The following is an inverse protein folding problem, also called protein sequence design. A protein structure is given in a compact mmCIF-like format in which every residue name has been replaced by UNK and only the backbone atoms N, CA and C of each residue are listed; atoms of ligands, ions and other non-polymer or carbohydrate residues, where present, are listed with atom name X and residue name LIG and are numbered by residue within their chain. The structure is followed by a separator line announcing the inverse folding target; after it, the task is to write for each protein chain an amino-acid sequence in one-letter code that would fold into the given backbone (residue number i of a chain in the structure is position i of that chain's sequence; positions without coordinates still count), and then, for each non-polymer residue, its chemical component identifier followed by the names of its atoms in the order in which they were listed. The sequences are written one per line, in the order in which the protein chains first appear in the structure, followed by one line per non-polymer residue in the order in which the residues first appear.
data_IF_607903539336
#
_entry.id   IF_607903539336
#
_cell.length_a   1.000
_cell.length_b   1.000
_cell.length_c   1.000
_cell.angle_alpha   90.00
_cell.angle_beta   90.00
_cell.angle_gamma   90.00
#
_symmetry.space_group_name_H-M   'P 1'
#
loop_
_entity.id
_entity.type
_entity.pdbx_description
1 polymer ?
#
# COMPACT_ATOMS: atom_id res chain seq x y z
N UNK A 1 12.03 44.73 -0.67
CA UNK A 1 11.74 44.20 0.94
C UNK A 1 11.65 42.60 0.63
N UNK A 2 12.06 42.41 1.16
CA UNK A 2 12.46 40.73 1.73
C UNK A 2 11.34 39.59 1.39
N UNK A 3 11.97 38.28 0.73
CA UNK A 3 11.86 37.00 0.77
C UNK A 3 10.39 37.04 1.66
N UNK A 4 10.03 35.72 0.68
CA UNK A 4 9.53 34.95 1.49
C UNK A 4 9.34 33.81 0.75
N UNK A 5 10.64 32.66 0.82
CA UNK A 5 11.35 31.20 0.67
C UNK A 5 10.99 30.65 1.58
N UNK A 6 10.63 29.26 0.69
CA UNK A 6 10.14 27.78 1.48
C UNK A 6 8.92 27.06 1.82
N UNK A 7 8.71 26.92 0.82
CA UNK A 7 8.07 25.55 0.66
C UNK A 7 7.82 24.73 -0.14
N UNK A 8 9.31 23.90 -0.52
CA UNK A 8 9.02 23.23 -1.62
C UNK A 8 10.99 21.68 -1.10
N UNK A 9 10.98 21.28 -0.19
CA UNK A 9 12.12 21.19 0.16
C UNK A 9 11.85 19.25 0.68
N UNK A 10 11.27 18.36 -0.06
CA UNK A 10 10.85 16.92 0.85
C UNK A 10 10.65 16.51 -0.66
N UNK A 11 11.50 16.80 -1.71
CA UNK A 11 11.27 16.08 -2.89
C UNK A 11 13.00 15.78 -3.62
N UNK A 12 13.75 15.57 -2.76
CA UNK A 12 15.41 16.07 -3.28
C UNK A 12 16.27 13.88 -2.67
N UNK A 13 15.04 12.92 -2.13
CA UNK A 13 16.03 11.88 -1.77
C UNK A 13 15.49 11.13 -2.35
N UNK A 14 14.78 10.76 -3.43
CA UNK A 14 15.01 9.55 -4.19
C UNK A 14 15.22 9.49 -5.61
N UNK A 15 16.44 9.34 -5.58
CA UNK A 15 16.73 8.87 -6.70
C UNK A 15 16.99 7.48 -6.71
N UNK A 16 16.69 6.45 -6.89
CA UNK A 16 17.80 5.41 -6.74
C UNK A 16 19.01 5.22 -7.11
N UNK A 17 19.72 5.24 -6.62
CA UNK A 17 21.31 5.07 -6.54
C UNK A 17 21.11 3.48 -5.74
N UNK A 18 21.94 3.01 -6.95
CA UNK A 18 22.21 1.19 -6.53
C UNK A 18 22.53 0.52 -5.81
N UNK A 19 22.16 0.85 -4.09
CA UNK A 19 22.00 -0.06 -3.27
C UNK A 19 20.52 0.14 -2.46
N UNK A 20 19.61 -1.10 -2.56
CA UNK A 20 18.58 -0.94 -1.72
C UNK A 20 19.04 -0.76 -0.35
N UNK A 21 18.41 -0.04 0.66
CA UNK A 21 19.15 0.00 2.22
C UNK A 21 18.66 -1.36 3.04
N UNK A 22 19.38 -1.64 3.62
CA UNK A 22 18.90 -3.31 4.24
C UNK A 22 17.85 -3.13 4.66
N UNK A 23 16.80 -2.92 5.27
CA UNK A 23 16.09 -2.53 5.69
C UNK A 23 14.39 -2.20 5.01
N UNK A 24 14.28 -2.63 4.08
CA UNK A 24 13.54 -2.34 3.01
C UNK A 24 12.84 -3.76 2.47
N UNK A 25 11.71 -3.97 2.41
CA UNK A 25 11.06 -5.41 1.80
C UNK A 25 10.25 -4.47 0.40
N UNK A 26 10.00 -5.55 -0.38
CA UNK A 26 9.53 -4.83 -2.60
C UNK A 26 8.22 -5.86 -1.79
N UNK A 27 6.71 -4.59 -1.89
CA UNK A 27 5.60 -5.42 -1.79
C UNK A 27 4.88 -5.29 -3.41
N UNK A 28 4.06 -6.35 -3.86
CA UNK A 28 3.98 -6.27 -5.57
C UNK A 28 2.75 -5.61 -5.21
N UNK A 29 2.26 -4.36 -6.19
CA UNK A 29 1.11 -3.73 -6.19
C UNK A 29 -0.43 -4.31 -6.66
N UNK A 30 0.18 -5.30 -7.55
CA UNK A 30 -1.12 -6.33 -7.91
C UNK A 30 -1.57 -7.68 -6.70
N UNK A 31 -0.86 -7.54 -5.74
CA UNK A 31 -0.78 -8.72 -4.89
C UNK A 31 -1.83 -7.88 -3.94
N UNK A 32 -3.26 -7.90 -3.93
CA UNK A 32 -4.11 -7.56 -3.07
C UNK A 32 -4.02 -8.08 -1.55
N UNK A 33 -3.35 -9.55 -1.55
CA UNK A 33 -3.83 -9.78 -0.15
C UNK A 33 -2.22 -9.44 0.86
N UNK A 34 -1.26 -9.64 -0.26
CA UNK A 34 0.20 -8.43 -0.12
C UNK A 34 -0.53 -7.06 1.04
N UNK A 35 -0.96 -6.27 -0.23
CA UNK A 35 -1.42 -5.21 0.11
C UNK A 35 -1.91 -4.76 0.99
N UNK A 36 -3.45 -5.57 1.41
CA UNK A 36 -4.03 -5.89 2.85
C UNK A 36 -3.65 -6.10 4.03
N UNK A 37 -2.54 -7.00 4.16
CA UNK A 37 -1.72 -7.37 4.92
C UNK A 37 -0.82 -6.07 5.38
N UNK A 38 -0.21 -5.31 4.51
CA UNK A 38 0.77 -4.19 4.78
C UNK A 38 -0.01 -3.65 5.55
N UNK A 39 -1.53 -2.55 5.28
CA UNK A 39 -1.94 -1.83 5.40
C UNK A 39 -2.61 -2.17 6.86
N UNK A 40 -3.14 -3.18 7.22
CA UNK A 40 -3.26 -3.77 8.14
C UNK A 40 -2.22 -4.03 9.76
N UNK A 41 -1.09 -4.40 8.82
CA UNK A 41 0.07 -3.67 9.84
C UNK A 41 0.52 -2.49 10.08
N UNK A 42 0.04 -1.72 9.39
CA UNK A 42 1.01 -0.20 9.47
C UNK A 42 -0.07 0.20 9.95
N UNK A 43 -1.13 0.50 10.36
CA UNK A 43 -2.68 1.13 11.27
C UNK A 43 -2.26 0.23 12.71
N UNK A 44 -1.72 -1.14 12.62
CA UNK A 44 -1.74 -1.62 13.90
C UNK A 44 -0.63 -1.10 14.70
N UNK A 45 0.42 -0.61 13.83
CA UNK A 45 1.93 -0.07 14.36
C UNK A 45 1.35 1.72 14.59
N UNK A 46 0.65 2.29 13.76
CA UNK A 46 0.37 3.51 14.24
C UNK A 46 -0.58 3.46 15.33
N UNK A 47 -0.63 2.50 16.21
CA UNK A 47 -1.14 2.93 17.08
C UNK A 47 -2.37 2.78 17.51
N UNK A 48 -3.61 2.94 18.53
CA UNK A 48 -4.97 2.50 17.86
C UNK A 48 -5.66 4.41 18.53
N UNK A 49 -4.95 5.07 19.34
CA UNK A 49 -5.26 6.90 19.28
C UNK A 49 -4.84 7.62 18.20
N UNK A 50 -3.64 7.24 17.34
CA UNK A 50 -3.87 7.97 16.16
C UNK A 50 -4.53 7.32 14.93
N UNK A 51 -4.57 6.02 15.23
CA UNK A 51 -5.83 5.59 14.40
C UNK A 51 -7.53 5.87 14.33
N UNK A 52 -8.01 6.36 15.38
CA UNK A 52 -9.01 6.97 16.05
C UNK A 52 -9.36 8.64 15.43
N UNK A 53 -8.29 9.42 15.79
CA UNK A 53 -8.03 10.72 15.06
C UNK A 53 -8.27 10.94 13.80
N UNK A 54 -7.45 9.56 12.71
CA UNK A 54 -7.17 9.63 11.56
C UNK A 54 -8.56 9.47 11.21
N UNK A 55 -9.31 7.96 11.74
CA UNK A 55 -10.83 7.86 11.23
C UNK A 55 -11.50 8.93 10.99
N UNK A 56 -11.63 9.80 12.51
CA UNK A 56 -12.71 10.87 12.36
C UNK A 56 -12.01 12.22 11.49
N UNK A 57 -10.86 12.19 11.04
CA UNK A 57 -10.10 12.88 10.21
C UNK A 57 -10.33 12.55 8.71
N UNK A 58 -10.66 11.79 7.89
CA UNK A 58 -11.21 11.05 7.08
C UNK A 58 -12.88 10.81 6.93
N UNK A 59 -13.11 10.41 7.76
CA UNK A 59 -14.69 10.77 7.85
C UNK A 59 -15.53 12.15 7.55
N UNK A 60 -14.93 12.69 8.40
CA UNK A 60 -15.61 14.07 7.94
C UNK A 60 -15.03 14.66 6.73
N UNK A 61 -14.49 14.48 5.88
CA UNK A 61 -13.22 14.46 4.95
C UNK A 61 -14.30 14.09 3.68
N UNK A 62 -14.64 13.03 3.50
CA UNK A 62 -15.64 12.17 2.55
C UNK A 62 -17.02 12.32 3.19
N UNK A 63 -17.16 13.05 4.11
CA UNK A 63 -19.16 12.88 4.62
C UNK A 63 -18.93 14.32 5.73
N UNK A 64 -18.70 15.42 5.29
CA UNK A 64 -18.63 16.36 6.27
C UNK A 64 -19.65 16.93 6.82
N UNK A 65 -21.06 16.23 6.62
CA UNK A 65 -22.38 16.67 7.01
C UNK A 65 -22.73 15.00 7.80
N UNK A 66 -21.84 14.23 8.04
CA UNK A 66 -22.00 12.79 8.21
C UNK A 66 -23.11 12.14 9.10
N UNK A 67 -23.09 12.96 10.51
CA UNK A 67 -23.70 12.81 11.56
C UNK A 67 -25.44 13.64 11.19
N UNK A 68 -25.83 14.41 10.36
CA UNK A 68 -27.06 14.94 10.05
C UNK A 68 -27.99 13.77 8.52
N UNK A 69 -26.94 13.68 7.69
CA UNK A 69 -26.92 12.50 6.92
C UNK A 69 -27.27 10.88 7.21
N UNK A 70 -26.59 10.99 7.86
CA UNK A 70 -25.97 9.26 8.11
C UNK A 70 -25.92 9.33 10.13
N UNK A 71 -26.65 9.43 10.41
CA UNK A 71 -26.61 9.43 12.15
C UNK A 71 -26.22 7.80 12.69
N UNK A 72 -25.65 8.31 13.76
CA UNK A 72 -25.37 6.74 14.24
C UNK A 72 -26.65 6.18 15.25
N UNK A 73 -27.32 5.25 15.14
CA UNK A 73 -28.67 5.05 15.40
C UNK A 73 -28.74 3.53 15.78
N UNK A 74 -29.27 2.92 16.90
CA UNK A 74 -29.66 1.54 17.01
C UNK A 74 -30.22 0.45 15.99
N UNK A 75 -30.77 1.07 14.81
CA UNK A 75 -31.43 0.24 13.92
C UNK A 75 -30.47 0.73 13.24
N UNK A 76 -28.87 0.14 13.08
CA UNK A 76 -27.53 0.35 12.56
C UNK A 76 -27.13 0.58 10.82
N UNK A 77 -28.48 -0.60 10.29
CA UNK A 77 -28.33 -0.56 9.10
C UNK A 77 -29.13 0.19 8.09
N UNK A 78 -29.83 1.04 8.52
CA UNK A 78 -30.94 1.72 7.85
C UNK A 78 -30.04 3.23 7.65
N UNK A 79 -29.74 3.88 8.71
CA UNK A 79 -28.73 4.89 8.71
C UNK A 79 -27.19 4.90 8.19
N UNK A 80 -26.92 3.45 7.40
CA UNK A 80 -25.51 3.38 6.98
C UNK A 80 -25.34 4.10 5.93
N UNK A 81 -24.04 4.76 5.54
CA UNK A 81 -23.61 4.82 4.00
C UNK A 81 -22.97 4.42 3.63
N UNK A 82 -23.34 4.02 2.35
CA UNK A 82 -23.10 3.08 1.41
C UNK A 82 -21.62 2.94 1.07
N UNK A 83 -20.61 4.20 1.45
CA UNK A 83 -19.11 3.89 1.86
C UNK A 83 -18.88 2.95 2.97
N UNK A 84 -19.62 2.82 4.09
CA UNK A 84 -19.32 2.56 4.71
C UNK A 84 -19.12 0.96 4.77
N UNK A 85 -18.46 -0.14 5.25
CA UNK A 85 -18.00 -1.33 5.11
C UNK A 85 -19.29 -2.06 5.84
N UNK A 86 -19.82 -3.03 5.06
CA UNK A 86 -20.83 -3.87 5.67
C UNK A 86 -20.64 -4.85 6.13
N UNK A 87 -19.24 -4.88 6.93
CA UNK A 87 -18.86 -5.88 7.95
C UNK A 87 -18.08 -5.65 8.84
N UNK A 88 -18.28 -3.81 8.76
CA UNK A 88 -18.36 -2.71 9.97
C UNK A 88 -19.55 -2.35 10.89
N UNK A 89 -19.82 -2.85 11.96
CA UNK A 89 -21.10 -2.29 12.54
C UNK A 89 -21.30 -0.87 12.69
N UNK A 90 -21.84 0.48 12.59
CA UNK A 90 -21.94 1.99 11.92
C UNK A 90 -22.17 2.25 13.47
N UNK A 91 -20.53 3.01 13.98
CA UNK A 91 -20.50 3.36 15.10
C UNK A 91 -19.44 4.52 15.29
N UNK A 92 -19.15 5.13 15.83
CA UNK A 92 -18.69 6.43 16.00
C UNK A 92 -16.81 5.55 15.89
N UNK A 93 -16.01 5.93 15.58
CA UNK A 93 -14.14 5.21 15.69
C UNK A 93 -13.66 4.90 16.83
N UNK A 94 -14.08 6.03 17.93
CA UNK A 94 -13.99 5.99 19.14
C UNK A 94 -14.88 4.35 20.26
N UNK A 95 -15.79 3.95 19.64
CA UNK A 95 -16.80 2.68 19.66
C UNK A 95 -16.39 1.65 19.30
N UNK A 96 -15.94 1.63 18.26
CA UNK A 96 -15.03 0.72 17.55
C UNK A 96 -14.09 -0.23 18.17
N UNK A 97 -14.29 -1.30 17.99
CA UNK A 97 -13.11 -2.83 18.48
C UNK A 97 -11.58 -2.13 17.50
N UNK A 98 -10.56 -2.03 18.41
CA UNK A 98 -9.13 -2.65 17.51
C UNK A 98 -9.74 -2.63 15.98
N UNK A 99 -9.82 -3.80 15.83
CA UNK A 99 -9.92 -4.43 14.29
C UNK A 99 -11.01 -3.89 13.58
N UNK A 100 -12.11 -3.67 14.37
CA UNK A 100 -13.17 -2.75 13.48
C UNK A 100 -12.50 -1.54 12.91
N UNK A 101 -12.10 -1.02 13.64
CA UNK A 101 -11.75 0.32 13.23
C UNK A 101 -10.42 0.25 12.06
N UNK A 102 -9.07 -0.70 12.07
CA UNK A 102 -8.55 -0.69 11.35
C UNK A 102 -9.00 -1.31 9.74
N UNK A 103 -10.22 -2.12 10.10
CA UNK A 103 -10.92 -2.54 8.11
C UNK A 103 -11.65 -1.54 8.09
N UNK A 104 -12.08 -0.29 8.82
CA UNK A 104 -12.85 0.81 8.51
C UNK A 104 -11.59 1.75 7.89
N UNK A 105 -10.42 2.06 7.96
CA UNK A 105 -9.41 2.62 7.88
C UNK A 105 -9.15 2.29 6.20
N UNK A 106 -9.12 0.73 6.03
CA UNK A 106 -8.69 0.24 5.06
C UNK A 106 -9.35 0.42 4.05
N UNK A 107 -10.65 0.03 4.04
CA UNK A 107 -11.88 0.49 3.51
C UNK A 107 -11.91 1.62 3.01
N UNK A 108 -11.52 2.66 3.96
CA UNK A 108 -12.20 4.03 3.20
C UNK A 108 -10.49 4.52 2.89
N UNK A 109 -9.77 4.22 2.48
CA UNK A 109 -8.58 3.88 1.90
C UNK A 109 -8.79 3.40 0.55
N UNK A 110 -9.13 2.14 0.41
CA UNK A 110 -8.90 1.70 -0.76
C UNK A 110 -10.63 1.48 -1.52
N UNK A 111 -11.88 1.70 -0.98
CA UNK A 111 -13.11 1.73 -1.36
C UNK A 111 -13.64 2.60 -1.69
N UNK A 112 -13.42 3.91 -0.66
CA UNK A 112 -14.28 5.08 -0.87
C UNK A 112 -14.06 6.39 -1.83
N UNK A 113 -13.35 5.83 -2.79
CA UNK A 113 -13.60 6.46 -4.12
C UNK A 113 -12.94 7.75 -3.44
N UNK A 114 -11.94 7.89 -2.77
CA UNK A 114 -10.81 9.34 -2.25
C UNK A 114 -9.36 8.83 -2.72
N UNK A 115 -8.68 9.55 -3.17
CA UNK A 115 -7.37 9.70 -3.83
C UNK A 115 -6.38 9.79 -2.24
N UNK A 116 -5.22 9.39 -2.86
CA UNK A 116 -4.07 9.55 -1.62
C UNK A 116 -3.34 10.42 -1.14
N UNK A 117 -3.81 11.47 -1.89
CA UNK A 117 -3.56 13.03 -1.76
C UNK A 117 -4.74 13.64 -1.04
N UNK A 118 -6.01 13.27 -1.55
CA UNK A 118 -7.14 13.94 -0.72
C UNK A 118 -7.12 13.71 1.06
N UNK A 119 -6.97 11.89 1.00
CA UNK A 119 -6.15 10.83 2.36
C UNK A 119 -5.33 12.12 3.25
N UNK A 120 -4.30 12.51 2.45
CA UNK A 120 -3.34 13.18 3.25
C UNK A 120 -3.33 14.48 3.44
N UNK A 121 -4.08 15.09 3.00
CA UNK A 121 -4.78 16.46 3.46
C UNK A 121 -5.61 16.22 4.27
N UNK A 122 -6.51 15.32 3.98
CA UNK A 122 -7.46 15.24 5.77
C UNK A 122 -6.33 15.08 6.95
N UNK A 123 -5.82 13.78 6.88
CA UNK A 123 -5.13 13.56 8.10
C UNK A 123 -3.74 14.49 8.12
N UNK A 124 -3.86 15.57 7.47
CA UNK A 124 -2.63 16.51 7.43
C UNK A 124 -2.36 16.98 9.22
N UNK A 125 -3.84 17.32 9.77
CA UNK A 125 -3.48 17.79 10.92
C UNK A 125 -3.45 17.04 12.23
N UNK A 126 -3.96 15.74 12.07
CA UNK A 126 -3.45 14.59 13.31
C UNK A 126 -2.10 14.18 12.94
N UNK A 127 -1.85 14.24 11.77
CA UNK A 127 -0.29 13.73 11.23
C UNK A 127 0.80 14.28 12.08
N UNK A 128 0.25 15.71 12.09
CA UNK A 128 1.40 16.99 12.95
C UNK A 128 1.43 16.72 14.61
N UNK A 129 0.41 16.22 15.20
CA UNK A 129 0.43 15.98 16.58
C UNK A 129 1.00 14.47 16.64
N UNK A 130 1.26 13.68 15.94
CA UNK A 130 1.46 12.24 15.79
C UNK A 130 3.49 12.53 16.03
N UNK A 131 4.40 11.71 16.80
CA UNK A 131 5.40 11.67 17.23
C UNK A 131 5.81 11.25 15.36
N UNK A 132 7.33 11.22 15.39
CA UNK A 132 8.28 11.53 13.85
C UNK A 132 8.23 9.57 13.67
N UNK A 133 8.07 8.89 14.78
CA UNK A 133 7.77 7.67 13.91
C UNK A 133 6.69 7.59 13.38
N UNK A 134 5.51 7.78 14.11
CA UNK A 134 4.05 7.22 13.52
C UNK A 134 3.89 8.45 12.62
N UNK A 135 4.01 9.63 11.94
CA UNK A 135 4.06 10.54 11.32
C UNK A 135 4.67 9.80 9.94
N UNK A 136 5.49 9.43 9.98
CA UNK A 136 6.36 8.21 8.98
C UNK A 136 5.80 6.95 8.77
N UNK A 137 4.82 6.67 9.31
CA UNK A 137 4.71 5.22 9.12
C UNK A 137 2.87 5.94 8.41
N UNK A 138 2.05 7.37 8.46
CA UNK A 138 1.44 7.55 7.96
C UNK A 138 1.69 8.40 6.17
N UNK A 139 2.99 8.52 6.59
CA UNK A 139 3.67 9.04 4.99
C UNK A 139 3.79 7.59 4.14
N UNK A 140 4.25 6.78 4.59
CA UNK A 140 4.76 5.05 3.85
C UNK A 140 3.28 4.87 3.48
N UNK A 141 2.18 4.91 4.22
CA UNK A 141 0.66 4.48 4.02
C UNK A 141 0.13 5.40 2.61
N UNK A 142 0.25 6.66 3.06
CA UNK A 142 0.26 7.32 1.39
C UNK A 142 1.16 7.39 0.08
N UNK A 143 2.43 6.48 0.57
CA UNK A 143 2.92 6.48 -0.79
C UNK A 143 2.60 5.23 -1.36
N UNK A 144 2.86 4.27 -0.27
CA UNK A 144 1.89 2.91 -0.74
C UNK A 144 0.39 2.97 -1.74
N UNK A 145 -0.50 3.43 -0.94
CA UNK A 145 -1.44 3.65 -1.86
C UNK A 145 -1.40 4.92 -2.77
N UNK A 146 -0.47 5.77 -3.07
CA UNK A 146 -0.06 6.22 -4.14
C UNK A 146 0.26 5.51 -5.50
N UNK A 147 1.27 3.94 -5.20
CA UNK A 147 1.47 3.72 -5.63
C UNK A 147 0.29 2.36 -6.27
N UNK A 148 -0.75 2.00 -5.45
CA UNK A 148 -1.44 1.29 -5.56
C UNK A 148 -2.95 1.83 -6.64
N UNK A 149 -2.60 3.40 -6.75
CA UNK A 149 -3.89 3.78 -7.38
C UNK A 149 -3.21 4.16 -9.05
N UNK A 150 -1.74 4.08 -8.79
CA UNK A 150 -1.44 3.85 -9.85
C UNK A 150 -1.55 3.42 -10.82
N UNK A 151 -1.37 2.06 -10.05
CA UNK A 151 -1.94 0.18 -10.72
C UNK A 151 -2.96 -0.02 -11.18
N UNK A 152 -3.80 0.86 -10.73
CA UNK A 152 -5.09 1.42 -10.43
C UNK A 152 -5.88 1.78 -11.96
N UNK A 153 -5.17 2.69 -12.30
CA UNK A 153 -5.09 3.57 -13.57
C UNK A 153 -4.19 2.95 -15.11
N UNK A 154 -3.74 1.39 -14.82
CA UNK A 154 -2.78 0.86 -15.79
C UNK A 154 -1.48 1.75 -16.27
N UNK A 155 -0.78 2.36 -14.66
CA UNK A 155 0.01 3.32 -14.85
C UNK A 155 1.50 2.47 -15.25
N UNK A 156 1.12 1.57 -13.95
CA UNK A 156 2.18 0.23 -13.76
C UNK A 156 1.87 -0.94 -13.83
N UNK A 157 2.77 -2.18 -14.46
CA UNK A 157 2.47 -3.46 -13.88
C UNK A 157 2.10 -3.98 -12.22
N UNK A 158 1.46 -4.99 -12.42
CA UNK A 158 0.98 -5.49 -10.99
C UNK A 158 2.66 -6.22 -10.48
N UNK A 159 3.41 -6.72 -11.26
CA UNK A 159 4.74 -7.17 -10.55
C UNK A 159 5.25 -5.83 -10.52
N UNK A 160 5.17 -4.65 -10.01
CA UNK A 160 5.89 -3.19 -9.77
C UNK A 160 5.87 -3.54 -8.33
N UNK A 161 7.03 -3.24 -7.53
CA UNK A 161 7.57 -3.12 -6.39
C UNK A 161 7.44 -1.72 -5.68
N UNK A 162 6.71 -1.78 -4.75
CA UNK A 162 6.55 -0.45 -3.71
C UNK A 162 7.55 -1.02 -2.63
N UNK A 163 8.41 -0.37 -2.17
CA UNK A 163 9.68 -0.71 -1.06
C UNK A 163 8.97 -0.11 -0.03
N UNK A 164 8.37 -0.80 0.73
CA UNK A 164 8.53 -0.29 2.68
C UNK A 164 9.52 -0.91 3.60
N UNK A 165 9.60 0.16 4.54
CA UNK A 165 10.59 -0.41 5.79
C UNK A 165 10.21 -1.54 6.39
N UNK A 166 11.35 -2.51 6.33
CA UNK A 166 11.11 -3.32 7.12
C UNK A 166 10.44 -3.35 8.69
N UNK A 167 9.09 -3.09 9.00
CA UNK A 167 8.86 -3.37 10.46
C UNK A 167 9.18 -4.32 10.90
N UNK A 168 9.95 -4.80 11.79
CA UNK A 168 9.42 -5.99 13.05
C UNK A 168 8.01 -6.19 13.20
N UNK A 169 7.39 -6.70 12.07
CA UNK A 169 5.72 -7.28 12.00
C UNK A 169 6.15 -8.53 12.35
N UNK A 170 5.61 -8.86 14.17
CA UNK A 170 5.44 -9.79 14.43
C UNK A 170 3.96 -10.96 13.28
N UNK A 171 4.30 -11.12 12.35
CA UNK A 171 3.41 -11.61 11.64
C UNK A 171 3.89 -12.47 10.38
N UNK A 172 4.45 -13.44 10.46
CA UNK A 172 4.64 -14.44 8.79
C UNK A 172 4.93 -14.08 7.96
N UNK A 173 4.93 -13.03 7.46
CA UNK A 173 4.77 -12.69 6.14
C UNK A 173 5.58 -14.02 4.84
N UNK A 174 4.77 -14.57 4.13
CA UNK A 174 5.28 -15.49 3.12
C UNK A 174 6.78 -14.97 2.33
N UNK A 175 7.89 -15.90 2.55
CA UNK A 175 9.12 -15.44 2.78
C UNK A 175 9.51 -15.16 1.14
N UNK A 176 9.98 -14.05 1.07
CA UNK A 176 10.74 -13.23 0.22
C UNK A 176 10.60 -13.88 -1.10
N UNK A 177 9.95 -12.62 -2.44
CA UNK A 177 10.66 -13.14 -3.51
C UNK A 177 11.69 -11.75 -3.19
N UNK A 178 13.19 -12.81 -3.79
CA UNK A 178 14.10 -11.52 -3.57
C UNK A 178 14.36 -11.05 -4.97
N UNK A 179 14.21 -10.23 -5.12
CA UNK A 179 14.47 -9.50 -6.55
C UNK A 179 15.59 -9.90 -6.93
N UNK A 180 15.17 -10.69 -7.92
CA UNK A 180 16.71 -11.26 -8.85
C UNK A 180 16.84 -10.20 -9.78
N UNK A 181 17.53 -9.39 -9.43
CA UNK A 181 18.51 -8.74 -10.68
C UNK A 181 18.66 -9.33 -11.68
N UNK A 182 18.44 -8.92 -13.03
CA UNK A 182 19.22 -9.96 -14.00
C UNK A 182 20.31 -9.39 -14.34
N UNK A 183 21.40 -10.48 -14.67
CA UNK A 183 23.00 -10.21 -14.11
C UNK A 183 23.09 -10.28 -15.71
N UNK A 184 22.74 -8.86 -16.13
CA UNK A 184 23.34 -8.47 -17.80
C UNK A 184 25.44 -8.78 -17.90
N UNK A 185 25.89 -9.65 -18.89
CA UNK A 185 27.05 -9.36 -19.20
C UNK A 185 26.82 -10.26 -20.97
N UNK A 186 27.30 -8.78 -21.54
CA UNK A 186 27.46 -9.39 -22.97
C UNK A 186 28.60 -10.47 -23.65
N UNK A 187 28.55 -10.85 -24.04
CA UNK A 187 29.56 -11.66 -25.69
C UNK A 187 30.91 -12.17 -24.97
N UNK A 188 30.73 -13.59 -25.65
CA UNK A 188 31.52 -13.84 -26.93
C UNK A 188 31.51 -15.12 -28.02
N UNK A 189 30.97 -15.06 -28.78
CA UNK A 189 31.60 -15.80 -29.94
C UNK A 189 31.50 -17.66 -30.03
N UNK A 190 31.09 -18.19 -31.04
CA UNK A 190 31.25 -19.45 -31.43
C UNK A 190 32.19 -19.77 -32.19
N UNK A 191 32.65 -20.85 -32.16
CA UNK A 191 32.51 -21.68 -33.67
C UNK A 191 31.76 -23.16 -33.71
N UNK A 192 31.06 -23.56 -34.32
CA UNK A 192 31.19 -24.68 -34.99
C UNK A 192 31.69 -26.02 -34.97
N UNK A 193 31.33 -26.82 -34.70
CA UNK A 193 31.91 -28.38 -35.82
C UNK A 193 31.10 -29.39 -36.39
N UNK A 194 30.73 -29.65 -37.65
CA UNK A 194 30.01 -30.51 -37.90
C UNK A 194 30.06 -32.06 -37.94
N UNK A 195 29.89 -32.63 -37.88
CA UNK A 195 30.21 -34.27 -38.38
C UNK A 195 28.55 -34.82 -38.12
N UNK A 196 27.44 -35.30 -39.28
CA UNK A 196 28.19 -36.95 -40.08
C UNK A 196 28.24 -37.75 -39.48
N UNK A 197 27.53 -39.11 -39.67
CA UNK A 197 26.89 -39.59 -40.29
C UNK A 197 26.04 -40.98 -40.15
N UNK A 198 24.45 -41.28 -40.59
CA UNK A 198 24.40 -42.49 -41.09
C UNK A 198 24.27 -43.75 -40.08
N UNK A 199 23.50 -44.66 -39.72
CA UNK A 199 22.60 -45.42 -41.06
C UNK A 199 21.07 -46.36 -39.88
N UNK A 200 20.38 -46.65 -40.03
CA UNK A 200 19.33 -47.69 -40.75
C UNK A 200 18.62 -48.62 -39.46
N UNK A 201 17.47 -48.55 -39.86
CA UNK A 201 16.52 -50.02 -39.75
C UNK A 201 16.52 -50.51 -38.38
N UNK A 202 14.81 -51.02 -37.73
CA UNK A 202 14.07 -51.98 -38.62
C UNK A 202 12.72 -52.16 -38.28
N UNK A 203 11.79 -51.92 -38.63
CA UNK A 203 10.00 -53.33 -38.23
C UNK A 203 9.63 -52.63 -37.11
N UNK A 204 8.46 -52.11 -37.14
CA UNK A 204 7.18 -52.37 -37.95
C UNK A 204 6.32 -52.63 -36.56
N UNK A 205 5.14 -52.46 -36.92
CA UNK A 205 3.92 -52.85 -35.72
C UNK A 205 2.94 -54.27 -35.57
N UNK A 206 2.61 -54.30 -34.63
CA UNK A 206 1.15 -55.05 -34.65
C UNK A 206 -0.21 -54.39 -34.78
#
# INVERSE_FOLDING_TARGET
MSNFSSQCKVWRYWKPNSKIPMNKIGLAVGNVEEMVAYYTDSFRALQQLNCLEIAKAYIKFIEPKKQRHHPYSPEEEKTKPPWWPADVIHKEPNHLKRICRVKLLIHILRKSGITAEQLKQAGTETQRQCTPDKAAILDEIYHVREQEERYERDEIDGDALVYVREKTCRGNWPVRVKAHLPTAQLSHGSPIQKSKSQDRRRISPS
#
